data_IF_621222018291
#
_entry.id   IF_621222018291
#
_cell.length_a   1.000
_cell.length_b   1.000
_cell.length_c   1.000
_cell.angle_alpha   90.00
_cell.angle_beta   90.00
_cell.angle_gamma   90.00
#
_symmetry.space_group_name_H-M   'P 1'
#
loop_
_entity.id
_entity.type
_entity.pdbx_description
1 polymer ?
#
# COMPACT_ATOMS: atom_id res chain seq x y z
N UNK A 1 35.46 56.97 -53.99
CA UNK A 1 34.66 56.48 -54.98
C UNK A 1 35.27 55.80 -56.01
N UNK A 2 34.81 54.34 -56.09
CA UNK A 2 34.08 53.29 -55.88
C UNK A 2 34.52 52.10 -55.85
N UNK A 3 34.86 51.21 -54.85
CA UNK A 3 35.41 49.58 -55.31
C UNK A 3 34.09 49.11 -55.61
N UNK A 4 34.57 48.13 -56.71
CA UNK A 4 33.81 46.85 -57.67
C UNK A 4 33.16 46.08 -56.34
N UNK A 5 32.12 45.28 -56.21
CA UNK A 5 32.08 44.03 -55.59
C UNK A 5 32.15 42.64 -56.33
N UNK A 6 33.03 42.32 -55.84
CA UNK A 6 33.62 41.14 -56.39
C UNK A 6 32.38 40.30 -56.22
N UNK A 7 31.41 39.51 -57.10
CA UNK A 7 30.67 38.53 -56.86
C UNK A 7 31.00 37.10 -56.52
N UNK A 8 31.20 36.77 -55.80
CA UNK A 8 31.28 35.49 -55.29
C UNK A 8 29.72 34.33 -55.28
N UNK A 9 30.60 34.04 -56.89
CA UNK A 9 29.63 32.57 -57.47
C UNK A 9 29.70 31.29 -56.90
N UNK A 10 28.81 31.11 -55.36
CA UNK A 10 28.68 29.89 -54.64
C UNK A 10 28.48 28.85 -55.57
N UNK A 11 29.46 27.68 -56.58
CA UNK A 11 28.97 26.88 -56.94
C UNK A 11 27.97 25.39 -55.92
N UNK A 12 26.90 26.07 -55.89
CA UNK A 12 26.31 24.68 -55.33
C UNK A 12 26.00 23.54 -55.94
N UNK A 13 27.34 22.56 -55.64
CA UNK A 13 27.27 21.04 -55.80
C UNK A 13 26.23 20.91 -55.50
N UNK A 14 25.55 20.01 -56.59
CA UNK A 14 24.07 19.25 -56.56
C UNK A 14 24.96 17.68 -55.92
N UNK A 15 24.52 17.56 -54.74
CA UNK A 15 24.42 16.16 -54.34
C UNK A 15 23.84 15.49 -54.59
N UNK A 16 24.80 14.10 -55.58
CA UNK A 16 23.68 12.85 -56.10
C UNK A 16 22.75 12.62 -54.99
N UNK A 17 21.46 12.77 -56.01
CA UNK A 17 19.85 12.09 -55.14
C UNK A 17 20.77 10.47 -54.59
N UNK A 18 20.89 10.26 -53.04
CA UNK A 18 21.29 8.96 -52.83
C UNK A 18 19.93 8.19 -53.11
N UNK A 19 19.90 7.06 -53.72
CA UNK A 19 18.56 6.12 -53.64
C UNK A 19 18.38 5.90 -52.58
N UNK A 20 17.49 6.69 -51.48
CA UNK A 20 16.68 6.18 -50.08
C UNK A 20 16.44 4.08 -50.07
N UNK A 21 16.64 3.76 -49.02
CA UNK A 21 16.03 2.56 -49.36
C UNK A 21 14.79 2.89 -49.62
N UNK A 22 14.21 1.71 -50.25
CA UNK A 22 12.56 1.86 -50.94
C UNK A 22 11.98 1.69 -50.21
N UNK A 23 10.48 2.65 -50.05
CA UNK A 23 10.00 3.57 -48.93
C UNK A 23 9.01 1.93 -48.59
N UNK A 24 9.19 1.38 -47.65
CA UNK A 24 8.44 0.48 -47.07
C UNK A 24 6.93 0.71 -46.77
N UNK A 25 6.57 1.79 -47.00
CA UNK A 25 5.12 2.57 -46.90
C UNK A 25 4.65 2.30 -48.42
N UNK A 26 5.63 2.63 -49.45
CA UNK A 26 4.75 2.35 -50.90
C UNK A 26 4.74 1.09 -51.40
N UNK A 27 5.99 -0.07 -50.52
CA UNK A 27 5.43 -1.78 -50.81
C UNK A 27 4.13 -1.90 -50.14
N UNK A 28 3.74 -1.42 -48.82
CA UNK A 28 2.74 -1.65 -48.10
C UNK A 28 1.43 -0.96 -48.42
N UNK A 29 1.67 0.09 -48.93
CA UNK A 29 0.75 0.57 -49.85
C UNK A 29 -0.07 0.25 -50.94
N UNK A 30 1.07 -0.47 -52.17
CA UNK A 30 0.57 -1.05 -53.41
C UNK A 30 0.29 -2.67 -53.17
N UNK A 31 1.29 -3.06 -52.21
CA UNK A 31 0.27 -4.41 -51.52
C UNK A 31 -1.20 -4.45 -51.26
N UNK A 32 -1.26 -3.27 -50.47
CA UNK A 32 -2.99 -3.52 -49.71
C UNK A 32 -3.69 -2.69 -51.45
N UNK A 33 -3.47 -2.42 -52.00
CA UNK A 33 -4.38 -1.73 -52.99
C UNK A 33 -4.34 -2.66 -54.60
N UNK A 34 -3.25 -3.95 -53.95
CA UNK A 34 -3.71 -5.03 -55.16
C UNK A 34 -5.39 -5.77 -54.48
N UNK A 35 -6.10 -6.13 -55.49
CA UNK A 35 -7.31 -6.14 -55.67
C UNK A 35 -7.82 -7.72 -54.47
N UNK A 36 -6.80 -8.32 -55.22
CA UNK A 36 -6.86 -9.85 -54.26
C UNK A 36 -6.33 -9.65 -52.66
N UNK A 37 -5.84 -8.66 -52.31
CA UNK A 37 -5.50 -8.57 -50.97
C UNK A 37 -6.49 -7.80 -50.21
N UNK A 38 -7.36 -6.65 -50.91
CA UNK A 38 -8.26 -6.00 -50.88
C UNK A 38 -9.53 -7.07 -50.14
N UNK A 39 -9.91 -8.32 -51.05
CA UNK A 39 -10.72 -9.26 -51.27
C UNK A 39 -10.38 -9.90 -50.08
N UNK A 40 -9.87 -10.80 -49.55
CA UNK A 40 -8.87 -11.72 -48.43
C UNK A 40 -9.06 -10.72 -46.78
N UNK A 41 -8.45 -9.69 -47.10
CA UNK A 41 -8.44 -8.59 -45.70
C UNK A 41 -10.16 -7.98 -45.39
N UNK A 42 -11.03 -7.53 -46.48
CA UNK A 42 -12.63 -7.66 -46.67
C UNK A 42 -13.16 -9.21 -45.98
N UNK A 43 -12.67 -10.15 -46.41
CA UNK A 43 -13.75 -11.52 -45.95
C UNK A 43 -13.61 -11.42 -44.35
N UNK A 44 -11.93 -11.57 -44.29
CA UNK A 44 -11.39 -11.57 -43.23
C UNK A 44 -12.08 -10.54 -41.63
N UNK A 45 -12.40 -9.63 -42.20
CA UNK A 45 -13.12 -8.28 -40.97
C UNK A 45 -14.29 -8.89 -41.26
N UNK A 46 -14.97 -9.30 -42.31
CA UNK A 46 -15.96 -9.44 -42.21
C UNK A 46 -16.48 -10.93 -41.43
N UNK A 47 -15.92 -12.05 -41.07
CA UNK A 47 -15.86 -12.85 -40.53
C UNK A 47 -15.87 -12.88 -39.00
N UNK A 48 -14.50 -12.03 -38.51
CA UNK A 48 -14.48 -11.29 -37.39
C UNK A 48 -15.81 -10.37 -36.83
N UNK A 49 -15.59 -9.86 -37.72
CA UNK A 49 -17.79 -8.82 -37.22
C UNK A 49 -18.45 -9.82 -37.02
N UNK A 50 -18.85 -10.61 -37.59
CA UNK A 50 -19.75 -11.79 -37.77
C UNK A 50 -19.17 -12.46 -36.56
N UNK A 51 -18.45 -12.76 -36.11
CA UNK A 51 -17.76 -13.50 -34.62
C UNK A 51 -18.27 -12.66 -33.70
N UNK A 52 -17.89 -11.18 -33.79
CA UNK A 52 -18.04 -10.04 -32.58
C UNK A 52 -19.49 -10.12 -32.24
N UNK A 53 -20.53 -9.86 -33.62
CA UNK A 53 -21.98 -10.15 -33.52
C UNK A 53 -22.32 -11.36 -32.93
N UNK A 54 -22.30 -12.71 -33.06
CA UNK A 54 -22.40 -13.78 -32.28
C UNK A 54 -22.53 -13.66 -31.16
N UNK A 55 -20.90 -13.40 -30.60
CA UNK A 55 -20.46 -13.03 -29.41
C UNK A 55 -21.44 -12.28 -28.06
N UNK A 56 -21.61 -10.74 -28.52
CA UNK A 56 -22.45 -9.95 -28.64
C UNK A 56 -23.77 -10.27 -27.84
N UNK A 57 -24.59 -10.66 -29.19
CA UNK A 57 -25.80 -11.16 -29.87
C UNK A 57 -26.26 -12.15 -28.32
N UNK A 58 -25.21 -13.03 -27.82
CA UNK A 58 -25.79 -13.77 -26.40
C UNK A 58 -25.77 -12.99 -24.97
N UNK A 59 -25.04 -11.95 -24.94
CA UNK A 59 -24.76 -11.11 -24.02
C UNK A 59 -26.36 -10.83 -22.95
N UNK A 60 -27.22 -11.19 -22.32
CA UNK A 60 -28.65 -11.11 -21.96
C UNK A 60 -28.09 -9.67 -21.55
N UNK A 61 -29.06 -8.69 -22.12
CA UNK A 61 -29.25 -7.30 -21.54
C UNK A 61 -29.20 -7.33 -20.05
N UNK A 62 -28.90 -6.69 -18.75
CA UNK A 62 -28.87 -6.58 -17.55
C UNK A 62 -30.20 -6.12 -17.44
N UNK A 63 -30.87 -7.13 -17.00
CA UNK A 63 -32.83 -6.77 -16.99
C UNK A 63 -32.65 -5.69 -15.80
N UNK A 64 -31.84 -5.42 -15.09
CA UNK A 64 -31.94 -4.13 -13.51
C UNK A 64 -30.60 -3.54 -14.02
N UNK A 65 -30.72 -1.94 -13.33
CA UNK A 65 -29.82 -1.56 -12.93
C UNK A 65 -30.06 -0.54 -11.97
N UNK A 66 -28.54 0.18 -11.62
CA UNK A 66 -28.74 0.62 -9.92
C UNK A 66 -29.77 2.04 -10.03
N UNK A 67 -30.51 2.11 -9.72
CA UNK A 67 -31.89 2.86 -9.57
C UNK A 67 -33.15 2.59 -10.70
N UNK A 68 -32.98 1.41 -11.12
CA UNK A 68 -34.51 0.66 -11.64
C UNK A 68 -35.46 0.35 -10.86
N UNK A 69 -35.98 0.62 -10.92
CA UNK A 69 -37.65 0.32 -10.01
C UNK A 69 -38.21 -0.64 -10.45
N UNK A 70 -38.74 -2.07 -9.79
CA UNK A 70 -39.47 -3.28 -10.68
C UNK A 70 -40.34 -3.00 -11.30
N UNK A 71 -40.72 -3.15 -12.66
CA UNK A 71 -42.41 -3.04 -12.78
C UNK A 71 -43.84 -3.91 -11.89
N UNK A 72 -43.07 -4.93 -11.67
CA UNK A 72 -43.71 -6.14 -10.53
C UNK A 72 -43.59 -6.06 -9.27
N UNK A 73 -44.37 -5.66 -8.57
CA UNK A 73 -44.04 -5.74 -6.85
C UNK A 73 -43.40 -6.61 -6.36
N UNK A 74 -42.29 -6.83 -5.96
CA UNK A 74 -41.44 -8.03 -5.16
C UNK A 74 -41.98 -8.01 -3.53
N UNK A 75 -42.70 -8.65 -3.61
CA UNK A 75 -43.41 -9.14 -2.44
C UNK A 75 -42.46 -10.11 -1.82
N UNK A 76 -41.84 -9.63 -0.47
CA UNK A 76 -41.10 -10.82 0.22
C UNK A 76 -42.05 -11.53 1.17
N UNK A 77 -42.11 -12.78 0.52
CA UNK A 77 -42.40 -13.85 1.42
C UNK A 77 -42.28 -14.00 3.34
N UNK A 78 -41.39 -13.12 3.71
CA UNK A 78 -40.62 -13.10 4.91
C UNK A 78 -40.82 -11.80 4.99
N UNK A 79 -41.36 -11.61 6.50
CA UNK A 79 -41.41 -10.51 7.36
C UNK A 79 -39.78 -9.87 7.46
N UNK A 80 -39.72 -8.95 6.64
CA UNK A 80 -38.03 -8.12 6.91
C UNK A 80 -38.30 -7.19 8.44
N UNK A 81 -37.78 -7.62 9.50
CA UNK A 81 -37.87 -6.61 10.55
C UNK A 81 -36.45 -5.92 10.46
N UNK A 82 -36.65 -4.20 10.41
CA UNK A 82 -35.66 -3.63 10.01
C UNK A 82 -35.28 -3.16 11.79
N UNK A 83 -34.03 -3.43 12.05
CA UNK A 83 -33.19 -3.28 13.16
C UNK A 83 -33.54 -1.69 13.71
N UNK A 84 -34.21 -1.73 14.70
CA UNK A 84 -34.73 -0.13 15.63
C UNK A 84 -33.28 0.11 16.52
N UNK A 85 -31.92 0.73 15.57
CA UNK A 85 -30.85 1.23 16.62
C UNK A 85 -31.01 2.26 17.76
N UNK A 86 -32.20 2.88 17.84
CA UNK A 86 -32.66 3.88 18.72
C UNK A 86 -33.22 3.07 19.68
N UNK A 87 -34.02 1.86 19.71
CA UNK A 87 -34.98 1.41 21.09
C UNK A 87 -34.02 0.35 21.72
N UNK A 88 -32.62 -0.14 20.87
CA UNK A 88 -31.63 -1.06 21.12
C UNK A 88 -30.64 -0.39 22.17
N UNK A 89 -30.20 1.08 21.65
CA UNK A 89 -29.41 1.57 22.46
C UNK A 89 -30.17 2.06 24.04
N UNK A 90 -31.32 2.49 23.31
CA UNK A 90 -32.23 2.95 24.89
C UNK A 90 -32.52 1.67 25.65
N UNK A 91 -32.45 0.32 25.46
CA UNK A 91 -32.58 -0.89 25.99
C UNK A 91 -30.97 -1.13 26.90
N UNK A 92 -29.49 -0.97 26.10
CA UNK A 92 -28.96 -1.23 26.79
C UNK A 92 -28.34 -0.45 27.71
N UNK A 93 -28.53 1.02 26.96
CA UNK A 93 -28.62 2.01 28.60
C UNK A 93 -29.47 1.85 29.75
N UNK A 94 -30.72 1.11 30.05
CA UNK A 94 -31.43 0.94 31.00
C UNK A 94 -30.56 -0.25 32.05
N UNK A 95 -30.25 -1.39 31.11
CA UNK A 95 -29.35 -2.26 31.64
C UNK A 95 -28.16 -2.63 32.01
N UNK A 96 -27.38 -0.91 32.00
CA UNK A 96 -26.02 -0.86 32.13
C UNK A 96 -26.72 0.17 33.65
N UNK A 97 -27.46 0.92 33.73
CA UNK A 97 -28.03 1.66 35.19
C UNK A 97 -28.22 0.52 36.08
N UNK A 98 -28.90 -0.49 35.46
CA UNK A 98 -29.44 -1.40 36.50
C UNK A 98 -28.56 -2.42 37.25
N UNK A 99 -27.69 -2.19 36.73
CA UNK A 99 -26.07 -2.92 37.10
C UNK A 99 -25.53 -2.62 38.73
N UNK A 100 -25.63 -2.56 39.77
CA UNK A 100 -25.26 -2.76 40.67
C UNK A 100 -23.16 -2.47 40.24
N UNK A 101 -23.19 -0.76 41.06
CA UNK A 101 -21.33 -0.69 40.36
C UNK A 101 -20.87 -1.43 41.88
N UNK A 102 -19.72 -2.76 41.21
CA UNK A 102 -19.10 -2.94 42.84
C UNK A 102 -17.58 -2.40 42.51
N UNK A 103 -17.19 -1.40 43.07
CA UNK A 103 -15.34 -1.05 43.08
C UNK A 103 -14.80 -2.54 43.93
N UNK A 104 -14.07 -2.68 43.31
CA UNK A 104 -12.82 -3.67 43.35
C UNK A 104 -11.54 -3.22 43.49
N UNK A 105 -11.33 -2.82 44.82
CA UNK A 105 -9.74 -2.58 45.44
C UNK A 105 -8.72 -3.61 44.82
N UNK A 106 -8.20 -3.60 43.52
CA UNK A 106 -6.85 -4.67 43.47
C UNK A 106 -5.95 -4.25 44.07
N UNK A 107 -5.06 -4.47 44.73
CA UNK A 107 -3.92 -4.22 45.36
C UNK A 107 -2.85 -4.91 44.54
N UNK A 108 -2.92 -5.87 44.05
CA UNK A 108 -1.80 -6.78 43.29
C UNK A 108 -0.80 -6.16 42.47
N UNK A 109 -1.14 -5.56 41.49
CA UNK A 109 -0.36 -3.88 41.02
C UNK A 109 0.79 -3.76 41.92
N UNK A 110 0.50 -3.06 43.18
CA UNK A 110 1.29 -2.11 44.02
C UNK A 110 2.19 -3.44 44.40
N UNK A 111 1.75 -4.35 44.76
CA UNK A 111 2.59 -6.13 45.44
C UNK A 111 3.55 -5.91 44.26
N UNK A 112 3.35 -6.36 43.21
CA UNK A 112 4.18 -6.31 41.91
C UNK A 112 5.28 -5.43 41.93
N UNK A 113 4.89 -4.29 41.84
CA UNK A 113 5.99 -3.05 41.89
C UNK A 113 6.39 -2.65 43.47
N UNK A 114 6.30 -3.42 44.34
CA UNK A 114 6.86 -3.47 45.45
C UNK A 114 7.84 -4.41 45.48
N UNK A 115 7.40 -6.20 44.71
CA UNK A 115 8.19 -6.74 44.72
C UNK A 115 9.25 -7.04 43.77
N UNK A 116 9.06 -6.26 42.71
CA UNK A 116 9.79 -6.20 41.63
C UNK A 116 11.52 -5.03 42.16
N UNK A 117 11.12 -4.06 42.52
CA UNK A 117 11.82 -2.89 44.01
C UNK A 117 12.34 -3.51 44.11
N UNK A 118 12.50 -4.63 45.28
CA UNK A 118 13.10 -5.16 46.24
C UNK A 118 14.02 -6.12 45.42
N UNK A 119 13.78 -6.76 44.69
CA UNK A 119 14.42 -7.90 44.02
C UNK A 119 15.56 -6.99 42.92
N UNK A 120 15.46 -6.08 42.62
CA UNK A 120 16.41 -4.96 42.12
C UNK A 120 17.15 -4.34 43.01
N UNK A 121 17.07 -3.74 43.95
CA UNK A 121 17.79 -3.59 45.29
C UNK A 121 18.24 -4.69 45.71
N UNK A 122 17.79 -6.11 45.57
CA UNK A 122 19.30 -7.30 46.00
C UNK A 122 19.68 -7.31 44.91
N UNK A 123 19.47 -7.33 44.22
CA UNK A 123 20.56 -7.68 42.72
C UNK A 123 21.53 -6.49 42.34
N UNK A 124 21.73 -4.93 42.93
CA UNK A 124 22.30 -4.02 43.45
C UNK A 124 23.26 -4.35 44.29
N UNK A 125 22.44 -4.93 45.77
CA UNK A 125 23.26 -5.20 46.97
C UNK A 125 24.15 -6.49 46.68
N UNK A 126 23.92 -7.44 45.68
CA UNK A 126 24.62 -8.43 45.90
C UNK A 126 25.70 -8.45 45.19
N UNK A 127 25.71 -7.19 43.91
CA UNK A 127 27.25 -6.97 43.37
C UNK A 127 28.23 -6.26 44.55
N UNK A 128 29.45 -6.94 44.51
CA UNK A 128 30.85 -6.22 44.93
C UNK A 128 31.55 -4.69 44.62
N UNK A 129 31.25 -4.96 42.83
CA UNK A 129 31.99 -3.45 42.47
C UNK A 129 30.78 -3.51 40.94
N UNK A 130 30.73 -1.74 41.20
CA UNK A 130 29.63 -1.30 39.95
C UNK A 130 29.67 -1.97 38.56
N UNK A 131 30.91 -2.50 37.96
CA UNK A 131 31.07 -3.08 37.16
C UNK A 131 30.21 -4.38 36.93
N UNK A 132 29.97 -5.26 38.11
CA UNK A 132 29.19 -6.16 37.96
C UNK A 132 27.48 -5.99 38.45
N UNK A 133 27.01 -5.02 38.74
CA UNK A 133 26.11 -4.58 38.49
C UNK A 133 25.18 -4.20 37.33
N UNK A 134 24.11 -4.81 37.15
CA UNK A 134 23.18 -4.70 36.30
C UNK A 134 23.15 -3.51 35.75
N UNK A 135 23.83 -3.13 34.77
CA UNK A 135 23.30 -1.33 33.88
C UNK A 135 21.92 -0.87 34.19
N UNK A 136 21.13 -1.83 33.60
CA UNK A 136 19.75 -1.46 33.71
C UNK A 136 18.71 -1.27 34.97
N UNK A 137 19.07 -1.93 36.35
CA UNK A 137 18.86 -1.84 37.30
C UNK A 137 19.27 -0.96 38.12
N UNK A 138 20.82 -0.71 37.97
CA UNK A 138 21.36 0.57 38.32
C UNK A 138 21.06 2.24 37.71
N UNK A 139 20.51 2.07 36.78
CA UNK A 139 19.79 3.42 35.88
C UNK A 139 18.58 3.27 36.28
N UNK A 140 17.70 2.68 36.48
CA UNK A 140 16.69 2.37 37.25
C UNK A 140 16.01 3.39 38.68
N UNK A 141 17.36 3.36 39.27
CA UNK A 141 17.57 4.55 40.39
C UNK A 141 18.33 5.57 40.47
N UNK A 142 20.16 5.43 39.43
CA UNK A 142 20.49 6.80 39.41
C UNK A 142 20.80 6.63 38.28
N UNK A 143 19.79 7.68 37.23
CA UNK A 143 19.62 7.84 35.92
C UNK A 143 20.59 9.15 35.57
N UNK A 144 21.02 9.60 36.37
CA UNK A 144 21.72 11.31 36.37
C UNK A 144 23.28 10.23 35.84
N UNK A 145 23.78 8.74 36.76
CA UNK A 145 25.12 8.22 36.27
C UNK A 145 25.37 7.66 34.96
N UNK A 146 24.34 7.87 34.07
CA UNK A 146 24.32 7.38 32.59
C UNK A 146 25.35 7.43 31.88
N UNK A 147 26.04 8.76 32.00
CA UNK A 147 27.13 9.02 30.92
C UNK A 147 28.90 8.57 31.68
N UNK A 148 28.63 8.82 32.98
CA UNK A 148 29.21 7.83 33.75
C UNK A 148 29.69 6.50 33.45
N UNK A 149 28.54 5.25 33.63
CA UNK A 149 28.80 4.13 33.60
C UNK A 149 28.89 3.69 31.93
N UNK A 150 28.94 4.54 30.86
CA UNK A 150 28.92 4.82 29.62
C UNK A 150 30.80 4.33 29.20
N UNK A 151 31.69 4.89 30.43
CA UNK A 151 33.42 5.21 30.40
C UNK A 151 33.49 3.66 31.34
N UNK A 152 32.95 2.97 32.05
CA UNK A 152 33.35 1.76 32.64
C UNK A 152 33.35 0.87 31.59
N UNK A 153 34.54 -0.20 31.54
CA UNK A 153 34.47 -1.49 31.15
C UNK A 153 33.45 -2.91 31.43
N UNK A 154 32.29 -3.14 30.68
CA UNK A 154 31.87 -4.23 30.75
C UNK A 154 32.01 -5.40 31.05
N UNK A 155 32.55 -5.86 32.48
CA UNK A 155 33.36 -7.46 32.41
C UNK A 155 32.54 -8.29 31.70
N UNK A 156 33.60 -8.66 31.08
CA UNK A 156 32.80 -10.32 30.53
C UNK A 156 32.02 -11.38 31.39
N UNK A 157 31.21 -12.06 30.86
CA UNK A 157 30.40 -12.86 31.59
C UNK A 157 31.41 -13.91 32.15
N UNK A 158 31.39 -14.05 33.64
CA UNK A 158 32.36 -15.17 34.16
C UNK A 158 33.53 -14.72 35.19
N UNK A 159 33.51 -13.30 34.53
CA UNK A 159 34.95 -12.17 36.03
C UNK A 159 34.50 -12.32 36.81
N UNK A 160 34.86 -12.75 38.59
CA UNK A 160 34.28 -12.35 39.69
C UNK A 160 35.66 -12.39 39.99
N UNK A 161 36.10 -10.78 39.86
CA UNK A 161 37.11 -9.77 40.37
C UNK A 161 36.83 -9.83 41.66
N UNK A 162 37.55 -10.98 42.39
CA UNK A 162 37.50 -10.76 43.36
C UNK A 162 38.69 -9.94 44.06
N UNK A 163 38.60 -9.10 45.17
CA UNK A 163 40.03 -8.75 45.94
C UNK A 163 40.99 -9.52 45.86
#
# INVERSE_FOLDING_TARGET
MSIAPSSFRRRIRRASSMEGPQSFWGRLLETISRSEVLVRLGLCLLAAFCLLVLLRGWSQPFAFRLGSVAPRGVVSRVAFEKPDLARTRAAQQRATSQVRVVYIQDRSPLVRIRDGLKNRVAEIAAAETLAGVSRAAWLEFAPETATVLERIPVPAPGTVVKP
#
